data_IF_515225159286
#
_entry.id   IF_515225159286
#
_cell.length_a   1.000
_cell.length_b   1.000
_cell.length_c   1.000
_cell.angle_alpha   90.00
_cell.angle_beta   90.00
_cell.angle_gamma   90.00
#
_symmetry.space_group_name_H-M   'P 1'
#
loop_
_entity.id
_entity.type
_entity.pdbx_description
1 polymer ?
#
# COMPACT_ATOMS: atom_id res chain seq x y z
N UNK A 1 -14.03 4.78 -16.54
CA UNK A 1 -13.11 4.50 -15.75
C UNK A 1 -13.01 4.36 -14.21
N UNK A 2 -13.17 3.14 -13.28
CA UNK A 2 -13.03 3.00 -12.52
C UNK A 2 -11.74 2.58 -11.43
N UNK A 3 -11.68 3.33 -10.17
CA UNK A 3 -10.58 3.19 -9.74
C UNK A 3 -10.64 1.90 -8.27
N UNK A 4 -10.34 1.42 -8.25
CA UNK A 4 -10.06 0.43 -7.41
C UNK A 4 -9.17 0.45 -6.40
N UNK A 5 -9.14 0.99 -5.14
CA UNK A 5 -8.11 0.93 -4.32
C UNK A 5 -8.44 -0.28 -2.98
N UNK A 6 -6.62 -1.06 -3.03
CA UNK A 6 -6.45 -2.15 -2.19
C UNK A 6 -5.71 -2.29 -1.32
N UNK A 7 -6.48 -2.34 0.21
CA UNK A 7 -5.67 -2.06 1.29
C UNK A 7 -5.42 -3.52 1.97
N UNK A 8 -5.27 -3.64 3.09
CA UNK A 8 -5.19 -4.47 3.96
C UNK A 8 -3.65 -4.46 5.13
N UNK A 9 -3.68 -5.11 6.17
CA UNK A 9 -2.42 -5.30 6.80
C UNK A 9 -1.79 -5.26 6.06
N UNK A 10 -0.35 -5.77 6.96
CA UNK A 10 0.69 -5.92 6.47
C UNK A 10 1.23 -7.63 6.03
N UNK A 11 1.81 -8.24 5.23
CA UNK A 11 1.91 -9.43 4.57
C UNK A 11 0.44 -10.21 4.27
N UNK A 12 -1.13 -9.31 4.55
CA UNK A 12 -2.20 -9.94 3.77
C UNK A 12 -2.44 -10.82 2.31
N UNK A 13 -1.31 -10.22 1.85
CA UNK A 13 -1.69 -10.54 0.09
C UNK A 13 -1.89 -9.57 -0.79
N UNK A 14 -2.37 -8.24 -0.67
CA UNK A 14 -2.28 -7.37 -1.28
C UNK A 14 -1.84 -7.24 -2.74
N UNK A 15 -0.50 -7.48 -3.39
CA UNK A 15 -0.23 -7.55 -4.41
C UNK A 15 -0.65 -8.59 -5.14
N UNK A 16 -0.56 -9.98 -4.71
CA UNK A 16 -1.36 -11.37 -4.80
C UNK A 16 -2.90 -10.66 -5.81
N UNK A 17 -3.82 -10.38 -4.79
CA UNK A 17 -5.12 -10.01 -5.39
C UNK A 17 -5.21 -9.06 -6.13
N UNK A 18 -3.92 -7.85 -5.98
CA UNK A 18 -4.27 -6.53 -7.18
C UNK A 18 -3.60 -7.78 -8.41
N UNK A 19 -2.78 -8.25 -8.78
CA UNK A 19 -2.71 -8.90 -9.69
C UNK A 19 -3.82 -10.00 -10.07
N UNK A 20 -4.51 -10.48 -8.99
CA UNK A 20 -5.52 -11.21 -9.64
C UNK A 20 -6.72 -10.73 -10.01
N UNK A 21 -6.78 -9.63 -9.83
CA UNK A 21 -8.46 -8.58 -10.07
C UNK A 21 -7.22 -8.04 -11.60
N UNK A 22 -6.24 -7.40 -12.15
CA UNK A 22 -5.51 -7.18 -12.62
C UNK A 22 -5.62 -8.05 -14.02
N UNK A 23 -5.72 -9.39 -13.59
CA UNK A 23 -5.75 -10.40 -14.80
C UNK A 23 -5.02 -9.85 -15.87
N UNK A 24 -3.93 -8.96 -15.63
CA UNK A 24 -2.92 -8.81 -16.91
C UNK A 24 -3.49 -7.65 -17.56
N UNK A 25 -4.80 -7.32 -17.62
CA UNK A 25 -5.44 -6.27 -18.57
C UNK A 25 -5.53 -5.05 -17.57
N UNK A 26 -5.57 -5.20 -16.84
CA UNK A 26 -5.61 -3.87 -15.66
C UNK A 26 -4.27 -3.15 -15.21
N UNK A 27 -3.95 -1.70 -15.66
CA UNK A 27 -3.05 -1.84 -14.77
C UNK A 27 -2.81 -1.47 -13.29
N UNK A 28 -1.35 -2.00 -12.90
CA UNK A 28 -1.49 -1.88 -11.00
C UNK A 28 -0.64 -0.10 -10.91
N UNK A 29 -1.24 0.57 -9.90
CA UNK A 29 -0.16 1.62 -9.04
C UNK A 29 -0.06 0.70 -7.50
N UNK A 30 1.47 0.53 -7.38
CA UNK A 30 2.10 0.17 -6.39
C UNK A 30 2.94 0.90 -5.36
N UNK A 31 1.85 1.42 -5.11
CA UNK A 31 2.09 2.69 -3.67
C UNK A 31 3.30 2.52 -3.09
N UNK A 32 4.21 1.42 -2.53
CA UNK A 32 5.33 1.22 -2.43
C UNK A 32 6.18 1.16 -3.03
N UNK A 33 6.30 0.76 -4.31
CA UNK A 33 7.74 0.78 -5.43
C UNK A 33 7.12 2.50 -5.55
N UNK A 34 6.18 3.21 -5.35
CA UNK A 34 6.19 4.32 -6.17
C UNK A 34 6.80 5.18 -4.96
N UNK A 35 6.82 5.00 -3.99
CA UNK A 35 7.75 5.23 -2.63
C UNK A 35 9.27 5.69 -2.88
N UNK A 36 9.69 4.12 -3.47
CA UNK A 36 10.84 3.96 -3.48
C UNK A 36 11.62 4.31 -4.57
N UNK A 37 10.76 5.06 -5.75
CA UNK A 37 10.95 5.11 -6.56
C UNK A 37 11.35 7.45 -6.61
N UNK A 38 10.61 8.01 -5.70
CA UNK A 38 10.82 8.62 -4.99
C UNK A 38 12.14 9.34 -4.27
N UNK A 39 12.30 8.43 -3.40
CA UNK A 39 13.54 8.31 -2.53
C UNK A 39 14.70 7.99 -3.70
N UNK A 40 14.69 7.69 -4.86
CA UNK A 40 15.99 7.91 -5.86
C UNK A 40 16.14 9.36 -6.57
N UNK A 41 15.29 9.85 -6.21
CA UNK A 41 14.91 10.98 -6.97
C UNK A 41 15.67 12.41 -6.42
N UNK A 42 16.52 13.02 -7.04
CA UNK A 42 17.19 13.91 -6.17
C UNK A 42 16.49 15.00 -5.66
N UNK A 43 15.58 15.58 -6.33
CA UNK A 43 14.43 16.53 -5.79
C UNK A 43 14.32 16.16 -4.23
N UNK A 44 13.19 15.22 -4.23
CA UNK A 44 13.55 14.52 -2.88
C UNK A 44 14.31 14.25 -2.18
N UNK A 45 15.74 13.80 -2.49
CA UNK A 45 16.77 13.86 -1.38
C UNK A 45 17.30 15.34 -0.88
N UNK A 46 17.06 16.15 -1.76
CA UNK A 46 17.61 17.56 -1.54
C UNK A 46 16.76 18.43 -0.17
N UNK A 47 15.57 17.98 -0.77
CA UNK A 47 14.40 18.94 0.45
C UNK A 47 14.09 17.72 1.82
N UNK A 48 14.74 16.54 1.42
CA UNK A 48 14.60 15.60 2.92
C UNK A 48 15.36 15.83 3.31
N UNK A 49 17.03 15.96 2.91
CA UNK A 49 18.74 16.02 3.46
C UNK A 49 18.49 17.43 4.10
N UNK A 50 18.14 18.23 3.67
CA UNK A 50 17.80 19.74 4.40
C UNK A 50 16.96 19.43 5.02
N UNK A 51 15.74 19.47 5.21
CA UNK A 51 14.44 19.26 6.34
C UNK A 51 15.08 18.44 7.62
N UNK A 52 15.54 17.17 7.62
CA UNK A 52 15.96 16.47 8.46
C UNK A 52 17.40 16.44 8.83
N UNK A 53 18.08 17.32 8.16
CA UNK A 53 19.65 17.57 8.90
C UNK A 53 20.15 16.40 8.47
N UNK A 54 20.51 15.51 7.51
CA UNK A 54 21.15 14.59 7.03
C UNK A 54 21.79 14.77 5.96
N UNK A 55 22.62 13.95 5.76
CA UNK A 55 23.28 13.74 4.17
C UNK A 55 23.78 12.93 3.40
N UNK A 56 22.98 11.18 3.70
CA UNK A 56 22.85 10.21 2.88
C UNK A 56 21.29 9.80 3.47
N UNK A 57 20.86 8.46 2.71
CA UNK A 57 19.55 7.71 2.59
C UNK A 57 19.99 6.94 4.22
N UNK A 58 20.93 6.46 4.25
CA UNK A 58 20.87 5.70 5.83
C UNK A 58 20.94 6.55 6.38
N UNK A 59 21.12 7.78 6.73
CA UNK A 59 20.72 8.37 7.92
C UNK A 59 19.14 8.89 7.86
N UNK A 60 18.82 9.27 7.29
CA UNK A 60 17.02 9.57 6.75
C UNK A 60 16.56 7.72 7.40
N UNK A 61 16.96 6.70 6.98
CA UNK A 61 16.18 5.32 7.38
C UNK A 61 16.37 5.51 8.81
N UNK A 62 17.92 5.53 9.48
CA UNK A 62 18.01 5.47 10.85
C UNK A 62 17.36 6.29 11.63
N UNK A 63 16.82 7.69 11.35
CA UNK A 63 16.47 8.93 11.97
C UNK A 63 14.86 8.54 11.64
N UNK A 64 14.55 8.17 11.01
CA UNK A 64 13.28 7.91 10.85
C UNK A 64 12.68 6.97 11.20
N UNK A 65 13.53 5.79 11.23
CA UNK A 65 13.15 4.41 12.09
C UNK A 65 13.29 4.69 13.80
N UNK A 66 13.91 5.47 13.78
CA UNK A 66 13.87 5.68 15.92
C UNK A 66 13.52 7.13 16.31
N UNK A 67 12.85 7.91 15.44
CA UNK A 67 12.18 9.28 15.77
C UNK A 67 10.54 9.34 15.14
N UNK A 68 9.48 8.85 15.93
CA UNK A 68 8.12 9.18 15.02
C UNK A 68 7.95 10.98 14.95
N UNK A 69 8.63 11.58 15.48
CA UNK A 69 8.45 13.00 15.11
C UNK A 69 8.84 13.42 13.48
N UNK A 70 10.44 12.92 13.30
CA UNK A 70 10.80 12.95 11.67
C UNK A 70 10.06 12.15 10.69
N UNK A 71 10.07 10.99 11.21
CA UNK A 71 8.91 10.48 10.40
C UNK A 71 7.96 11.26 9.60
N UNK A 72 6.79 11.59 10.40
CA UNK A 72 6.12 12.66 10.48
C UNK A 72 6.38 13.55 9.36
N UNK A 73 7.52 14.22 9.65
CA UNK A 73 8.00 15.18 8.83
C UNK A 73 8.25 14.57 7.26
N UNK A 74 9.43 13.21 7.31
CA UNK A 74 9.20 12.56 6.01
C UNK A 74 7.74 12.48 5.12
N UNK A 75 7.02 12.03 6.08
CA UNK A 75 5.88 11.44 5.38
C UNK A 75 5.03 12.97 4.63
N UNK A 76 5.22 13.72 5.33
CA UNK A 76 4.78 15.47 4.69
C UNK A 76 5.26 15.74 3.46
N UNK A 77 6.44 15.03 3.61
CA UNK A 77 7.50 15.93 1.78
C UNK A 77 6.71 14.39 1.00
N UNK A 78 6.46 13.05 1.46
CA UNK A 78 6.55 12.07 0.49
C UNK A 78 4.77 12.08 0.27
N UNK A 79 4.20 12.41 0.81
CA UNK A 79 2.31 12.43 0.74
C UNK A 79 2.19 12.99 -0.67
N UNK A 80 2.54 14.51 -0.87
CA UNK A 80 1.94 15.23 -2.67
C UNK A 80 3.05 14.92 -3.44
N UNK A 81 4.33 14.17 -3.20
CA UNK A 81 4.93 13.22 -3.93
C UNK A 81 4.22 11.94 -4.59
N UNK A 82 3.95 11.31 -3.54
CA UNK A 82 2.86 10.40 -4.06
C UNK A 82 1.68 10.56 -4.68
N UNK A 83 0.94 11.51 -4.59
CA UNK A 83 -0.33 11.84 -4.97
C UNK A 83 -0.34 12.32 -6.45
N UNK A 84 0.81 13.06 -7.06
CA UNK A 84 1.60 13.33 -8.07
C UNK A 84 1.42 12.28 -8.93
N UNK A 85 2.48 11.09 -8.58
CA UNK A 85 2.49 10.00 -9.02
C UNK A 85 1.28 9.47 -9.54
N UNK A 86 0.17 9.11 -8.69
CA UNK A 86 -0.85 8.95 -8.37
C UNK A 86 -1.96 9.24 -9.79
N UNK A 87 -1.89 10.98 -9.40
CA UNK A 87 -2.70 11.55 -10.79
C UNK A 87 -2.20 11.11 -11.89
N UNK A 88 -0.35 11.37 -11.86
CA UNK A 88 0.07 10.60 -13.61
C UNK A 88 -0.40 9.22 -13.92
N UNK A 89 -0.22 8.54 -12.77
CA UNK A 89 -0.39 7.55 -13.65
C UNK A 89 -2.17 7.10 -13.92
N UNK A 90 -2.86 7.71 -12.96
CA UNK A 90 -4.49 7.98 -13.68
C UNK A 90 -4.52 8.30 -14.58
N UNK A 91 -3.91 9.24 -15.49
CA UNK A 91 -4.24 10.54 -16.49
C UNK A 91 -3.82 9.19 -17.65
N UNK A 92 -2.03 8.80 -17.41
CA UNK A 92 -1.97 7.56 -18.51
C UNK A 92 -2.55 6.68 -18.83
N UNK A 93 -3.29 6.07 -17.81
CA UNK A 93 -4.08 5.11 -18.26
C UNK A 93 -5.40 5.43 -18.24
N UNK A 94 -6.37 6.53 -18.50
CA UNK A 94 -7.98 6.88 -18.36
C UNK A 94 -8.66 6.52 -19.86
N UNK A 95 -8.17 5.64 -20.56
CA UNK A 95 -8.40 5.18 -21.57
C UNK A 95 -9.37 3.13 -21.11
N UNK A 96 -8.39 2.65 -20.08
CA UNK A 96 -8.72 1.62 -19.13
C UNK A 96 -10.20 1.55 -18.58
N UNK A 97 -10.99 0.70 -18.23
CA UNK A 97 -12.22 0.50 -17.84
C UNK A 97 -11.83 0.23 -15.97
N UNK A 98 -10.77 -0.02 -15.84
CA UNK A 98 -10.23 -0.24 -14.35
C UNK A 98 -8.80 0.20 -13.84
N UNK A 99 -8.47 0.37 -13.12
CA UNK A 99 -7.35 0.75 -12.55
C UNK A 99 -7.31 0.46 -11.02
N UNK A 100 -6.20 -0.07 -10.94
CA UNK A 100 -6.05 -1.12 -9.41
C UNK A 100 -5.01 0.00 -8.93
N UNK A 101 -5.03 0.28 -7.67
CA UNK A 101 -4.13 0.79 -6.63
C UNK A 101 -3.61 0.08 -5.63
N UNK A 102 -2.96 -0.17 -5.31
CA UNK A 102 -2.27 -1.30 -4.16
C UNK A 102 -1.61 0.35 -3.44
N UNK A 103 -2.41 0.52 -2.32
CA UNK A 103 -2.20 1.23 -0.85
C UNK A 103 -2.10 1.00 0.53
N UNK A 104 -1.45 0.55 0.90
CA UNK A 104 -1.17 -0.10 2.18
C UNK A 104 -2.20 0.67 3.42
N UNK A 105 -1.70 1.80 3.40
CA UNK A 105 -2.26 3.09 4.47
C UNK A 105 -3.16 3.66 3.75
N UNK A 106 -3.92 3.16 2.83
CA UNK A 106 -4.84 4.07 1.92
C UNK A 106 -6.12 4.55 3.20
N UNK A 107 -6.62 4.08 4.46
CA UNK A 107 -6.83 4.56 4.75
C UNK A 107 -6.86 5.79 6.21
N UNK A 108 -5.74 5.35 6.39
CA UNK A 108 -4.68 5.75 7.37
C UNK A 108 -4.14 7.66 6.74
N UNK A 109 -4.05 7.16 5.58
CA UNK A 109 -3.63 8.84 4.50
C UNK A 109 -5.05 9.38 4.17
N UNK A 110 -6.50 9.02 4.54
CA UNK A 110 -7.71 9.44 4.22
C UNK A 110 -7.79 9.87 2.50
N UNK A 111 -7.53 8.81 1.83
CA UNK A 111 -7.29 8.65 0.46
C UNK A 111 -8.82 8.22 -0.36
N UNK A 112 -9.25 7.80 0.40
CA UNK A 112 -10.63 6.85 -0.17
C UNK A 112 -11.55 7.88 -0.70
N UNK A 113 -12.01 8.90 -0.47
CA UNK A 113 -12.25 9.82 -1.80
C UNK A 113 -11.94 9.59 -3.10
N UNK A 114 -10.72 9.06 -2.90
CA UNK A 114 -10.22 8.78 -4.47
C UNK A 114 -10.73 7.85 -5.20
N UNK A 115 -11.53 6.89 -4.85
CA UNK A 115 -11.67 5.54 -5.48
C UNK A 115 -13.07 5.28 -5.08
N UNK A 116 -13.50 4.82 -6.44
CA UNK A 116 -14.91 4.41 -6.39
C UNK A 116 -15.19 3.00 -5.79
N UNK A 117 -14.17 2.04 -5.52
CA UNK A 117 -14.31 0.71 -4.80
C UNK A 117 -12.87 0.84 -3.70
N UNK A 118 -13.13 0.29 -3.10
CA UNK A 118 -12.27 -0.18 -1.40
C UNK A 118 -12.37 -1.62 -1.42
N UNK A 119 -11.30 -2.27 -1.46
CA UNK A 119 -11.19 -4.16 -1.52
C UNK A 119 -10.63 -3.72 0.03
N UNK A 120 -10.61 -4.13 1.13
CA UNK A 120 -9.78 -4.85 2.01
C UNK A 120 -9.50 -6.27 2.10
N UNK A 121 -7.99 -6.62 1.92
CA UNK A 121 -7.39 -8.12 1.91
C UNK A 121 -7.21 -8.41 3.44
N UNK A 122 -8.35 -9.30 3.92
CA UNK A 122 -7.86 -9.69 5.62
C UNK A 122 -7.04 -10.89 5.38
N UNK A 123 -6.45 -11.17 6.36
CA UNK A 123 -6.01 -12.20 6.60
C UNK A 123 -5.38 -12.48 8.50
N UNK A 124 -5.84 -13.62 8.80
CA UNK A 124 -5.05 -13.95 10.18
C UNK A 124 -3.77 -13.61 10.91
N UNK A 125 -3.52 -13.16 11.81
CA UNK A 125 -2.41 -12.52 12.23
C UNK A 125 -0.94 -13.73 11.83
N UNK A 126 -1.27 -14.47 12.71
CA UNK A 126 -0.49 -15.72 12.49
C UNK A 126 0.38 -16.42 11.00
N UNK A 127 -0.94 -16.10 10.11
CA UNK A 127 -0.07 -16.35 8.57
C UNK A 127 0.02 -15.18 8.00
N UNK A 128 0.08 -14.05 8.63
CA UNK A 128 0.65 -12.95 7.91
C UNK A 128 2.16 -12.76 8.46
N UNK A 129 2.26 -13.46 9.82
CA UNK A 129 4.00 -13.25 10.13
C UNK A 129 4.42 -14.80 9.55
N UNK A 130 4.00 -16.03 9.27
CA UNK A 130 4.26 -17.11 8.75
C UNK A 130 4.90 -16.24 7.11
N UNK A 131 4.20 -15.26 6.65
CA UNK A 131 4.15 -15.01 5.18
C UNK A 131 5.44 -13.90 5.27
N UNK A 132 5.72 -13.19 5.96
CA UNK A 132 6.35 -12.22 6.25
C UNK A 132 7.50 -13.11 6.40
N UNK A 133 7.84 -13.87 7.86
CA UNK A 133 9.28 -14.62 7.62
C UNK A 133 9.94 -15.70 6.82
N UNK A 134 8.82 -15.75 5.77
CA UNK A 134 9.15 -16.26 4.73
C UNK A 134 10.25 -15.70 3.47
N UNK A 135 9.63 -14.05 3.93
CA UNK A 135 10.61 -13.30 2.94
C UNK A 135 11.82 -12.60 3.26
N UNK A 136 12.25 -13.85 4.60
CA UNK A 136 13.39 -13.06 5.07
C UNK A 136 13.35 -12.20 6.33
N UNK A 137 11.96 -11.82 6.29
CA UNK A 137 11.78 -10.10 7.47
C UNK A 137 11.54 -10.98 8.58
N UNK A 138 12.09 -10.29 9.63
CA UNK A 138 12.04 -10.61 10.97
C UNK A 138 10.68 -9.96 11.80
N UNK A 139 10.45 -10.74 13.06
CA UNK A 139 9.52 -9.85 14.00
C UNK A 139 9.34 -8.77 14.40
N UNK A 140 10.46 -8.22 14.61
CA UNK A 140 10.64 -6.85 15.43
C UNK A 140 10.10 -5.55 14.33
N UNK A 141 10.51 -6.03 12.93
CA UNK A 141 10.25 -5.27 11.55
C UNK A 141 8.38 -5.56 11.49
N UNK A 142 8.02 -6.45 11.67
CA UNK A 142 6.62 -6.88 11.69
C UNK A 142 6.02 -5.83 12.67
N UNK A 143 6.11 -6.15 13.49
CA UNK A 143 5.63 -5.46 14.85
C UNK A 143 5.66 -3.87 14.64
N UNK A 144 6.64 -3.51 14.34
CA UNK A 144 6.66 -2.04 13.79
C UNK A 144 5.70 -2.03 12.73
N UNK A 145 5.77 -2.29 12.02
CA UNK A 145 4.81 -1.61 10.72
C UNK A 145 2.96 -2.27 11.31
N UNK A 146 2.96 -3.74 11.74
CA UNK A 146 2.04 -3.76 11.81
C UNK A 146 1.13 -2.90 13.17
N UNK A 147 1.95 -1.87 14.04
CA UNK A 147 1.67 -0.99 15.27
C UNK A 147 1.59 -0.01 14.18
N UNK A 148 2.14 0.58 13.35
CA UNK A 148 1.63 1.42 11.84
C UNK A 148 0.07 1.83 11.55
N UNK A 149 -0.58 0.32 11.62
CA UNK A 149 -1.27 0.21 10.33
C UNK A 149 -3.19 0.48 11.64
N UNK A 150 -3.94 1.17 11.10
CA UNK A 150 -5.14 0.67 12.16
C UNK A 150 -5.65 -0.85 12.16
N UNK A 151 -5.96 -0.78 13.33
CA UNK A 151 -6.75 -2.41 13.49
C UNK A 151 -7.94 -2.92 12.11
N UNK A 152 -7.76 -3.97 11.91
CA UNK A 152 -8.58 -4.33 10.25
C UNK A 152 -10.02 -4.41 10.79
N UNK A 153 -10.50 -4.19 11.57
CA UNK A 153 -11.92 -3.99 11.78
C UNK A 153 -12.42 -2.68 12.00
N UNK A 154 -11.45 -1.42 12.48
CA UNK A 154 -11.38 -0.12 11.95
C UNK A 154 -11.23 0.26 10.60
N UNK A 155 -10.64 -0.62 9.63
CA UNK A 155 -10.27 -0.49 8.48
C UNK A 155 -11.56 -0.74 7.26
N UNK A 156 -12.07 -1.81 7.76
CA UNK A 156 -13.24 -2.79 6.95
C UNK A 156 -14.36 -1.85 6.95
N UNK A 157 -14.42 -1.26 7.90
CA UNK A 157 -16.24 -0.05 7.73
C UNK A 157 -15.72 0.87 6.55
N UNK A 158 -14.75 1.09 6.03
CA UNK A 158 -14.50 2.16 5.26
C UNK A 158 -14.01 1.24 3.65
N UNK A 159 -14.78 0.17 4.00
CA UNK A 159 -14.45 -0.84 2.15
C UNK A 159 -15.40 -1.42 1.89
N UNK A 160 -16.02 -1.20 0.23
CA UNK A 160 -16.89 -1.72 -0.11
C UNK A 160 -17.13 -2.99 -0.10
N UNK A 161 -15.72 -4.22 -0.15
CA UNK A 161 -15.46 -5.35 -0.40
C UNK A 161 -14.30 -6.07 0.55
N UNK A 162 -14.72 -7.17 1.18
CA UNK A 162 -13.49 -7.88 2.16
C UNK A 162 -13.36 -8.79 1.42
N UNK A 163 -11.79 -9.72 1.27
CA UNK A 163 -11.33 -10.60 0.74
C UNK A 163 -10.55 -11.45 1.66
N UNK A 164 -11.25 -12.32 2.20
CA UNK A 164 -10.27 -13.12 3.16
C UNK A 164 -9.25 -13.91 2.11
N UNK A 165 -7.98 -13.95 2.65
CA UNK A 165 -6.77 -14.78 2.31
C UNK A 165 -6.34 -15.55 3.50
N UNK A 166 -7.52 -16.45 3.95
CA UNK A 166 -6.25 -17.44 5.01
C UNK A 166 -6.36 -19.00 4.77
N UNK A 167 -7.08 -18.98 3.12
CA UNK A 167 -6.68 -20.25 2.68
C UNK A 167 -5.52 -20.46 1.44
N UNK A 168 -5.62 -21.49 0.48
CA UNK A 168 -5.15 -22.19 -0.56
C UNK A 168 -5.44 -20.69 -1.79
N UNK A 169 -4.64 -20.50 -2.74
CA UNK A 169 -4.47 -19.60 -3.83
C UNK A 169 -5.89 -19.61 -4.49
N UNK A 170 -6.13 -21.38 -5.10
CA UNK A 170 -7.34 -21.51 -5.49
C UNK A 170 -8.39 -21.32 -4.86
N UNK A 171 -9.03 -21.16 -3.27
CA UNK A 171 -9.68 -20.33 -2.68
C UNK A 171 -9.76 -19.13 -2.50
N UNK A 172 -8.98 -18.40 -2.71
CA UNK A 172 -8.68 -16.51 -2.75
C UNK A 172 -8.63 -16.50 -4.15
N UNK A 173 -8.17 -16.98 -5.34
CA UNK A 173 -8.55 -16.67 -6.88
C UNK A 173 -10.24 -17.03 -7.46
N UNK A 174 -11.02 -17.78 -6.41
CA UNK A 174 -12.34 -18.03 -6.60
C UNK A 174 -13.47 -16.79 -5.69
N UNK A 175 -12.68 -16.42 -4.68
CA UNK A 175 -12.97 -14.99 -3.95
C UNK A 175 -12.93 -14.13 -4.89
N UNK A 176 -11.24 -13.78 -5.56
CA UNK A 176 -11.96 -12.58 -6.31
C UNK A 176 -12.72 -12.13 -7.15
N UNK A 177 -12.84 -13.50 -7.50
CA UNK A 177 -13.84 -13.18 -9.14
C UNK A 177 -15.06 -13.08 -8.27
N UNK A 178 -15.27 -13.60 -7.37
CA UNK A 178 -16.97 -12.99 -6.87
C UNK A 178 -16.89 -11.79 -6.75
N UNK A 179 -16.12 -10.82 -6.42
CA UNK A 179 -15.69 -9.58 -6.43
C UNK A 179 -15.61 -8.95 -7.90
N UNK A 180 -14.85 -9.75 -8.61
CA UNK A 180 -14.89 -9.14 -9.74
C UNK A 180 -16.21 -8.79 -10.72
N UNK A 181 -17.16 -9.66 -10.15
CA UNK A 181 -18.12 -9.13 -10.72
C UNK A 181 -19.31 -8.68 -10.35
N UNK A 182 -18.47 -7.92 -8.51
CA UNK A 182 -19.99 -6.65 -8.05
C UNK A 182 -19.03 -5.60 -8.39
N UNK A 183 -17.81 -5.52 -9.28
CA UNK A 183 -16.87 -3.91 -9.87
C UNK A 183 -16.81 -3.75 -11.32
#
# INVERSE_FOLDING_TARGET
MIKIGITGSIASGKSTVAKMLSNGKYPIFDADYAVKEIYKKKSFKDKAYKILGVKSKNQVKSIVSKNPKKLKVTEKIIHPLVKKELKAFTKRNRRKKFLIFEIPLLIESKLMKNFNKIVFVNSKRNIRIKRFKRKGKNMKLFNVLDKRQLKPVKKIKFCDHVINNNNSLKKLKNRVKLVQKKL
#
